data_IF_250784148917
#
_entry.id   IF_250784148917
#
_cell.length_a   1.000
_cell.length_b   1.000
_cell.length_c   1.000
_cell.angle_alpha   90.00
_cell.angle_beta   90.00
_cell.angle_gamma   90.00
#
_symmetry.space_group_name_H-M   'P 1'
#
loop_
_entity.id
_entity.type
_entity.pdbx_description
1 polymer ?
#
# COMPACT_ATOMS: atom_id res chain seq x y z
N UNK A 1 0.25 -10.02 22.77
CA UNK A 1 -0.52 -10.72 21.46
C UNK A 1 -1.17 -9.79 20.78
N UNK A 2 -1.05 -9.10 19.82
CA UNK A 2 -2.13 -9.12 18.72
C UNK A 2 -3.07 -9.66 18.14
N UNK A 3 -4.75 -9.57 18.17
CA UNK A 3 -5.45 -9.78 17.77
C UNK A 3 -6.54 -8.93 17.08
N UNK A 4 -6.82 -9.46 16.52
CA UNK A 4 -8.03 -8.71 15.82
C UNK A 4 -8.56 -7.58 15.87
N UNK A 5 -9.30 -8.30 17.27
CA UNK A 5 -10.67 -7.25 18.21
C UNK A 5 -9.60 -6.08 18.84
N UNK A 6 -8.03 -6.18 19.09
CA UNK A 6 -7.31 -5.28 19.13
C UNK A 6 -6.67 -4.07 18.51
N UNK A 7 -7.13 -4.88 17.20
CA UNK A 7 -6.92 -4.08 15.98
C UNK A 7 -8.06 -2.85 16.01
N UNK A 8 -9.50 -3.55 15.92
CA UNK A 8 -10.41 -2.54 16.06
C UNK A 8 -10.64 -1.76 17.51
N UNK A 9 -10.34 -2.10 18.15
CA UNK A 9 -9.89 -1.05 19.82
C UNK A 9 -8.93 -0.06 19.22
N UNK A 10 -7.84 -0.33 18.86
CA UNK A 10 -6.75 1.12 18.62
C UNK A 10 -7.46 1.75 17.58
N UNK A 11 -8.18 1.30 16.31
CA UNK A 11 -8.68 1.82 15.53
C UNK A 11 -9.34 3.01 16.09
N UNK A 12 -10.83 2.71 16.60
CA UNK A 12 -11.65 3.26 17.84
C UNK A 12 -10.56 4.07 18.55
N UNK A 13 -9.56 3.65 19.14
CA UNK A 13 -8.71 4.88 19.73
C UNK A 13 -8.38 5.89 18.95
N UNK A 14 -7.89 5.40 17.73
CA UNK A 14 -7.48 6.49 16.80
C UNK A 14 -8.70 7.66 16.97
N UNK A 15 -9.60 7.84 17.05
CA UNK A 15 -10.77 8.78 17.03
C UNK A 15 -11.05 9.51 16.06
N UNK A 16 -10.89 8.51 14.71
CA UNK A 16 -10.76 9.03 13.32
C UNK A 16 -11.96 7.57 12.83
N UNK A 17 -13.39 8.20 12.64
CA UNK A 17 -13.90 7.40 11.70
C UNK A 17 -14.02 7.86 10.00
N UNK A 18 -13.49 6.80 9.65
CA UNK A 18 -13.51 6.81 8.11
C UNK A 18 -14.89 6.81 6.76
N UNK A 19 -14.98 7.76 6.17
CA UNK A 19 -16.05 7.49 5.48
C UNK A 19 -16.06 7.37 3.79
N UNK A 20 -17.16 7.23 3.54
CA UNK A 20 -17.28 7.50 2.12
C UNK A 20 -16.91 5.92 1.27
N UNK A 21 -16.10 5.81 -0.08
CA UNK A 21 -15.57 4.22 -0.10
C UNK A 21 -14.33 4.30 0.42
N UNK A 22 -14.02 3.63 0.88
CA UNK A 22 -12.75 3.33 2.05
C UNK A 22 -11.96 2.28 1.35
N UNK A 23 -10.83 2.66 1.00
CA UNK A 23 -9.68 1.91 0.48
C UNK A 23 -8.73 1.06 1.81
N UNK A 24 -8.83 -0.27 1.80
CA UNK A 24 -8.21 -0.83 3.18
C UNK A 24 -6.79 -1.59 2.48
N UNK A 25 -5.81 -0.62 2.57
CA UNK A 25 -4.48 -1.07 2.23
C UNK A 25 -4.09 -2.37 2.69
N UNK A 26 -3.68 -3.45 2.22
CA UNK A 26 -3.02 -4.61 2.77
C UNK A 26 -1.52 -4.84 2.20
N UNK A 27 -0.99 -6.12 2.49
CA UNK A 27 0.25 -6.59 1.86
C UNK A 27 -0.31 -7.82 1.91
N UNK A 28 -0.58 -8.28 0.55
CA UNK A 28 -1.34 -9.86 0.33
C UNK A 28 -0.43 -10.72 0.59
N UNK A 29 0.63 -10.58 0.80
CA UNK A 29 1.84 -11.89 0.82
C UNK A 29 2.37 -12.20 -0.49
N UNK A 30 3.72 -12.66 -0.03
CA UNK A 30 4.60 -13.05 -1.72
C UNK A 30 4.21 -14.32 -1.69
N UNK A 31 4.31 -14.75 -2.87
CA UNK A 31 4.19 -16.02 -3.37
C UNK A 31 5.24 -17.20 -2.26
N UNK A 32 4.69 -18.30 -1.82
CA UNK A 32 5.60 -19.56 -0.91
C UNK A 32 6.13 -18.85 -0.20
N UNK A 33 6.14 -17.47 0.57
CA UNK A 33 6.18 -17.39 1.56
C UNK A 33 5.18 -17.24 3.21
N UNK A 34 5.02 -18.05 4.06
CA UNK A 34 4.01 -17.86 4.68
C UNK A 34 3.61 -16.91 5.98
N UNK A 35 4.54 -16.13 6.10
CA UNK A 35 4.72 -15.15 6.89
C UNK A 35 3.75 -13.73 6.80
N UNK A 36 3.02 -14.11 5.76
CA UNK A 36 2.09 -12.53 6.06
C UNK A 36 0.96 -13.04 6.89
N UNK A 37 0.01 -11.66 7.49
CA UNK A 37 -1.14 -11.93 8.04
C UNK A 37 -2.11 -12.43 7.07
N UNK A 38 -2.71 -13.13 7.68
CA UNK A 38 -3.91 -14.00 6.75
C UNK A 38 -5.46 -13.31 6.70
N UNK A 39 -5.78 -13.32 5.78
CA UNK A 39 -7.24 -12.46 5.15
C UNK A 39 -8.12 -13.00 6.55
N UNK A 40 -8.51 -13.99 7.27
CA UNK A 40 -9.09 -14.34 8.56
C UNK A 40 -8.64 -13.29 9.98
N UNK A 41 -7.27 -13.17 9.74
CA UNK A 41 -6.86 -12.65 10.76
C UNK A 41 -7.53 -10.89 10.64
N UNK A 42 -7.59 -10.50 9.44
CA UNK A 42 -7.87 -8.81 8.72
C UNK A 42 -9.62 -8.67 9.00
N UNK A 43 -10.25 -9.75 8.76
CA UNK A 43 -11.60 -10.12 8.47
C UNK A 43 -12.22 -9.33 10.17
N UNK A 44 -12.52 -9.28 11.11
CA UNK A 44 -12.75 -8.42 11.78
C UNK A 44 -12.86 -6.97 11.63
N UNK A 45 -11.39 -6.52 11.73
CA UNK A 45 -11.47 -5.12 10.88
C UNK A 45 -11.78 -4.80 9.77
N UNK A 46 -11.89 -5.76 8.80
CA UNK A 46 -12.68 -5.06 7.35
C UNK A 46 -13.85 -5.22 7.53
N UNK A 47 -14.95 -6.13 8.72
CA UNK A 47 -15.98 -6.11 8.20
C UNK A 47 -16.45 -5.10 10.30
N UNK A 48 -16.07 -4.43 10.18
CA UNK A 48 -16.09 -3.31 11.18
C UNK A 48 -15.91 -2.04 10.56
N UNK A 49 -14.87 -1.95 9.81
CA UNK A 49 -14.25 -0.18 9.12
C UNK A 49 -15.60 -0.24 7.70
N UNK A 50 -15.69 -1.67 7.10
CA UNK A 50 -16.67 -1.76 5.90
C UNK A 50 -16.29 -1.13 4.83
N UNK A 51 -14.85 -1.54 4.17
CA UNK A 51 -14.34 -0.98 2.69
C UNK A 51 -13.82 -1.74 1.80
N UNK A 52 -12.97 -1.51 1.01
CA UNK A 52 -12.24 -2.67 -0.34
C UNK A 52 -10.87 -2.74 0.30
N UNK A 53 -10.66 -4.04 -0.13
CA UNK A 53 -8.65 -4.47 0.13
C UNK A 53 -8.06 -3.61 -0.88
N UNK A 54 -7.60 -3.24 -0.89
CA UNK A 54 -6.50 -2.52 -2.12
C UNK A 54 -5.32 -2.89 -2.32
N UNK A 55 -4.67 -3.09 -3.69
CA UNK A 55 -3.01 -3.73 -3.43
C UNK A 55 -2.65 -2.80 -5.14
N UNK A 56 -1.10 -3.25 -4.91
CA UNK A 56 -1.30 -2.42 -6.09
C UNK A 56 0.22 -3.47 -6.44
N UNK A 57 0.44 -3.70 -7.97
CA UNK A 57 1.42 -4.84 -8.62
C UNK A 57 2.66 -4.47 -8.02
N UNK A 58 3.66 -4.71 -8.14
CA UNK A 58 4.95 -5.18 -8.09
C UNK A 58 5.97 -4.94 -9.03
N UNK A 59 6.96 -3.76 -9.24
CA UNK A 59 7.51 -3.27 -10.03
C UNK A 59 9.08 -4.60 -10.38
N UNK A 60 8.77 -5.42 -9.59
CA UNK A 60 10.20 -6.48 -10.27
C UNK A 60 9.19 -8.56 -10.42
N UNK A 61 10.35 -9.15 -10.96
CA UNK A 61 9.48 -10.19 -10.99
C UNK A 61 8.78 -10.92 -10.17
N UNK A 62 7.79 -11.80 -10.09
CA UNK A 62 7.34 -12.52 -9.42
C UNK A 62 5.58 -12.45 -9.86
N UNK A 63 5.02 -13.16 -8.68
CA UNK A 63 3.49 -13.69 -8.78
C UNK A 63 2.50 -12.41 -8.61
N UNK A 64 3.24 -11.04 -8.55
CA UNK A 64 2.53 -9.66 -8.30
C UNK A 64 3.00 -8.88 -9.02
N UNK A 65 3.60 -9.03 -10.38
CA UNK A 65 3.99 -8.37 -10.97
C UNK A 65 3.14 -7.92 -12.42
N UNK A 66 1.95 -8.36 -12.45
CA UNK A 66 1.07 -8.51 -13.77
C UNK A 66 -0.12 -8.51 -12.66
N UNK A 67 -1.42 -7.77 -13.06
CA UNK A 67 -2.79 -7.99 -12.62
C UNK A 67 -3.16 -9.48 -12.82
N UNK A 68 -2.55 -9.95 -14.05
CA UNK A 68 -3.17 -11.53 -13.96
C UNK A 68 -2.85 -12.06 -12.76
N UNK A 69 -1.54 -12.48 -13.18
CA UNK A 69 -0.77 -13.27 -11.52
C UNK A 69 -0.74 -12.74 -10.56
N UNK A 70 -1.14 -11.56 -10.39
CA UNK A 70 -1.60 -11.28 -8.74
C UNK A 70 -3.04 -11.27 -7.73
N UNK A 71 -4.09 -11.10 -9.12
CA UNK A 71 -5.50 -12.18 -8.80
C UNK A 71 -5.24 -13.34 -8.75
N UNK A 72 -4.20 -14.61 -9.32
CA UNK A 72 -4.01 -15.58 -8.88
C UNK A 72 -3.65 -15.60 -7.64
N UNK A 73 -2.34 -14.72 -7.29
CA UNK A 73 -2.69 -15.20 -5.92
C UNK A 73 -3.31 -14.67 -4.80
N UNK A 74 -4.25 -13.91 -4.69
CA UNK A 74 -5.24 -13.22 -4.31
C UNK A 74 -6.51 -14.71 -3.97
N UNK A 75 -6.68 -14.84 -5.08
CA UNK A 75 -7.69 -16.84 -4.95
C UNK A 75 -6.12 -17.26 -4.31
N UNK A 76 -5.13 -17.95 -4.54
CA UNK A 76 -4.41 -18.42 -4.02
C UNK A 76 -4.00 -18.75 -2.10
N UNK A 77 -4.06 -17.18 -1.61
CA UNK A 77 -3.76 -16.18 -0.64
C UNK A 77 -5.22 -16.58 0.40
N UNK A 78 -6.43 -16.83 -0.13
CA UNK A 78 -7.87 -17.22 0.36
C UNK A 78 -8.68 -15.28 0.45
N UNK A 79 -7.70 -14.22 -0.24
CA UNK A 79 -8.24 -13.10 -0.03
C UNK A 79 -9.44 -12.48 -0.78
N UNK A 80 -9.53 -13.01 -1.88
CA UNK A 80 -10.76 -13.41 -3.06
C UNK A 80 -12.46 -13.80 -2.80
N UNK A 81 -11.37 -14.91 -1.82
CA UNK A 81 -12.58 -15.74 -1.26
C UNK A 81 -13.60 -14.82 -0.29
N UNK A 82 -13.09 -13.61 0.72
CA UNK A 82 -13.07 -13.84 1.71
C UNK A 82 -13.78 -12.25 1.78
N UNK A 83 -12.85 -11.40 0.49
CA UNK A 83 -13.26 -9.88 0.65
C UNK A 83 -13.66 -9.66 -0.87
N UNK A 84 -13.99 -8.49 -0.86
CA UNK A 84 -13.79 -7.31 -2.68
C UNK A 84 -12.32 -7.47 -2.59
N UNK A 85 -11.62 -7.21 -3.72
CA UNK A 85 -9.88 -6.97 -3.55
C UNK A 85 -9.95 -6.54 -5.08
N UNK A 86 -9.57 -4.87 -4.81
CA UNK A 86 -9.43 -3.98 -5.84
C UNK A 86 -7.51 -3.76 -6.65
N UNK A 87 -7.21 -3.74 -7.64
CA UNK A 87 -5.41 -3.47 -8.08
C UNK A 87 -5.87 -2.36 -8.15
N UNK A 88 -5.62 -1.62 -7.77
CA UNK A 88 -5.40 0.66 -8.38
C UNK A 88 -4.59 0.86 -9.47
N UNK A 89 -3.74 -0.10 -10.01
CA UNK A 89 -2.77 -0.49 -11.02
C UNK A 89 -3.42 -1.22 -12.13
N UNK A 90 -4.26 -1.51 -12.11
CA UNK A 90 -4.37 -2.85 -13.14
C UNK A 90 -4.94 -2.51 -14.23
N UNK A 91 -5.22 -1.40 -14.40
CA UNK A 91 -5.29 -0.27 -15.70
C UNK A 91 -4.68 1.10 -15.75
N UNK A 92 -4.03 1.22 -17.06
CA UNK A 92 -3.24 2.83 -17.20
C UNK A 92 -3.96 3.60 -17.43
N UNK A 93 -3.55 5.08 -17.71
CA UNK A 93 -2.74 5.14 -16.91
C UNK A 93 -2.72 5.67 -15.68
N UNK A 94 -1.18 5.54 -15.04
CA UNK A 94 -1.15 6.06 -13.33
C UNK A 94 -1.83 7.93 -13.14
N UNK A 95 -2.62 7.68 -11.82
CA UNK A 95 -2.59 8.88 -11.40
C UNK A 95 -1.33 9.26 -10.94
N UNK A 96 -1.17 10.68 -11.55
CA UNK A 96 0.32 11.52 -10.86
C UNK A 96 -0.10 12.14 -9.36
N UNK A 97 0.46 12.35 -8.49
CA UNK A 97 0.41 13.13 -6.84
C UNK A 97 1.35 13.99 -6.75
N UNK A 98 1.47 15.09 -6.94
CA UNK A 98 2.22 16.45 -7.07
C UNK A 98 3.07 16.13 -5.45
N UNK A 99 4.24 17.03 -5.29
CA UNK A 99 4.66 16.74 -4.27
C UNK A 99 5.41 18.11 -4.22
N UNK A 100 4.91 19.53 -3.93
CA UNK A 100 5.41 20.66 -3.79
C UNK A 100 6.98 20.46 -3.61
N UNK A 101 6.66 20.35 -2.22
CA UNK A 101 7.88 20.05 -1.21
C UNK A 101 8.76 19.33 -1.18
N UNK A 102 8.85 18.13 -2.17
CA UNK A 102 9.32 17.00 -1.74
C UNK A 102 10.85 17.15 -1.92
N UNK A 103 11.58 16.58 -1.34
CA UNK A 103 13.07 16.41 -0.74
C UNK A 103 14.04 15.89 -1.91
N UNK A 104 13.58 14.85 -2.27
CA UNK A 104 14.43 13.91 -3.63
C UNK A 104 13.28 13.97 -4.50
N UNK A 105 11.83 13.43 -4.54
CA UNK A 105 10.67 13.18 -5.43
C UNK A 105 10.04 14.77 -5.45
N UNK A 106 9.18 15.05 -6.57
CA UNK A 106 8.28 15.87 -6.75
C UNK A 106 7.05 15.38 -7.44
N UNK A 107 7.07 13.90 -7.84
CA UNK A 107 5.64 12.98 -8.33
C UNK A 107 5.84 12.12 -7.55
N UNK A 108 4.65 11.44 -7.27
CA UNK A 108 4.19 9.90 -6.68
C UNK A 108 3.36 9.65 -7.69
N UNK A 109 3.53 8.27 -8.67
CA UNK A 109 2.47 7.58 -9.21
C UNK A 109 1.99 6.35 -8.60
N UNK A 110 0.49 6.63 -8.69
CA UNK A 110 -0.34 5.29 -8.04
C UNK A 110 -0.99 5.20 -8.91
N UNK A 111 -1.61 3.98 -8.60
CA UNK A 111 -2.67 3.01 -9.62
C UNK A 111 -4.13 4.22 -9.89
N UNK A 112 -4.35 4.89 -10.87
CA UNK A 112 -5.38 5.11 -11.02
C UNK A 112 -6.91 4.86 -10.35
N UNK A 113 -7.32 3.66 -9.85
CA UNK A 113 -8.00 3.21 -9.62
C UNK A 113 -8.13 4.16 -8.19
N UNK A 114 -7.49 4.45 -7.20
CA UNK A 114 -7.23 5.14 -6.36
C UNK A 114 -8.12 6.07 -5.94
N UNK A 115 -8.56 6.97 -6.93
CA UNK A 115 -9.58 7.93 -7.23
C UNK A 115 -10.92 7.71 -7.21
N UNK A 116 -11.26 6.16 -6.88
CA UNK A 116 -12.77 5.65 -6.60
C UNK A 116 -13.28 5.80 -5.04
N UNK A 117 -12.12 6.06 -4.28
CA UNK A 117 -11.88 5.86 -2.77
C UNK A 117 -11.77 7.42 -2.16
N UNK A 118 -12.28 7.72 -1.30
CA UNK A 118 -12.75 8.70 -0.34
C UNK A 118 -11.54 9.08 0.67
N UNK A 119 -11.16 8.09 1.54
CA UNK A 119 -10.41 7.78 2.57
C UNK A 119 -9.79 6.05 2.70
N UNK A 120 -9.06 5.94 3.53
CA UNK A 120 -8.10 4.56 3.45
C UNK A 120 -7.45 4.10 4.76
N UNK A 121 -7.45 3.13 5.11
CA UNK A 121 -7.18 2.28 6.42
C UNK A 121 -5.46 1.54 5.73
N UNK A 122 -5.08 1.65 6.52
CA UNK A 122 -3.16 1.15 5.88
C UNK A 122 -3.57 0.28 7.16
N UNK A 123 -3.60 -0.83 6.69
CA UNK A 123 -2.95 -2.24 7.67
C UNK A 123 -1.85 -2.91 7.33
N UNK A 124 -0.64 -2.51 8.41
CA UNK A 124 0.62 -2.79 7.90
C UNK A 124 1.14 -3.99 8.75
N UNK A 125 1.74 -4.69 7.94
CA UNK A 125 2.50 -5.69 8.58
C UNK A 125 3.89 -4.99 8.89
N UNK A 126 4.17 -5.04 10.40
CA UNK A 126 5.69 -4.74 10.86
C UNK A 126 6.60 -5.22 10.93
N UNK A 127 7.57 -5.34 9.86
CA UNK A 127 8.30 -6.37 9.83
C UNK A 127 9.80 -6.20 9.48
N UNK A 128 11.07 -6.54 9.79
CA UNK A 128 12.45 -5.96 9.50
C UNK A 128 12.25 -6.13 7.21
N UNK A 129 12.63 -5.23 6.69
CA UNK A 129 12.94 -4.95 5.38
C UNK A 129 14.53 -4.32 5.33
N UNK A 130 15.27 -5.10 4.05
CA UNK A 130 16.72 -5.17 3.67
C UNK A 130 17.28 -4.10 3.00
N UNK A 131 16.00 -2.90 2.61
CA UNK A 131 16.47 -1.50 2.16
C UNK A 131 15.57 -0.84 2.92
N UNK A 132 14.43 -1.00 3.58
CA UNK A 132 13.88 0.17 4.21
C UNK A 132 14.45 0.16 5.83
N UNK A 133 15.59 -1.16 6.34
CA UNK A 133 15.48 -1.30 7.74
C UNK A 133 14.23 -2.18 8.11
N UNK A 134 12.72 -1.24 8.15
CA UNK A 134 11.42 -1.72 8.31
C UNK A 134 10.85 -1.47 7.24
N UNK A 135 9.61 -2.53 7.45
CA UNK A 135 8.48 -2.21 7.07
C UNK A 135 7.44 -2.43 7.78
N UNK A 136 6.67 -0.76 7.14
CA UNK A 136 5.48 -0.49 8.25
C UNK A 136 4.26 0.55 8.01
N UNK A 137 3.75 1.44 8.46
CA UNK A 137 3.14 2.55 7.76
C UNK A 137 3.68 3.12 6.68
N UNK A 138 4.66 4.24 6.74
CA UNK A 138 5.04 4.66 5.56
C UNK A 138 5.56 4.15 4.48
N UNK A 139 6.04 2.59 4.52
CA UNK A 139 6.11 2.07 3.63
C UNK A 139 5.10 1.30 2.68
N UNK A 140 3.79 1.31 3.70
CA UNK A 140 2.70 0.88 2.79
C UNK A 140 2.17 2.07 2.46
N UNK A 141 1.87 3.26 2.67
CA UNK A 141 1.10 4.53 1.90
C UNK A 141 2.51 5.24 0.59
N UNK A 142 3.86 4.83 0.74
CA UNK A 142 4.27 5.37 -0.51
C UNK A 142 4.54 3.88 -0.86
N UNK A 143 4.97 2.96 -1.17
CA UNK A 143 5.48 1.81 -1.72
C UNK A 143 4.55 0.85 -2.14
N UNK A 144 3.46 1.05 -1.11
CA UNK A 144 2.23 -0.29 -1.12
C UNK A 144 1.18 0.20 -1.71
N UNK A 145 0.94 1.73 -2.09
CA UNK A 145 0.03 2.59 -3.04
C UNK A 145 0.29 2.98 -4.62
N UNK A 146 1.39 3.06 -4.67
CA UNK A 146 2.54 3.29 -5.84
C UNK A 146 2.09 2.27 -6.58
N UNK A 147 1.96 2.53 -8.03
CA UNK A 147 2.02 1.58 -9.21
C UNK A 147 3.62 1.15 -9.50
N UNK A 148 3.27 0.21 -10.36
CA UNK A 148 4.32 -0.59 -10.46
C UNK A 148 5.52 0.29 -11.34
N UNK A 149 4.83 1.25 -11.84
CA UNK A 149 6.44 2.16 -12.32
C UNK A 149 6.66 3.47 -11.08
N UNK A 150 5.79 3.43 -10.44
CA UNK A 150 5.75 4.15 -9.34
C UNK A 150 6.34 3.90 -8.24
N UNK A 151 6.40 2.08 -7.85
CA UNK A 151 7.59 1.94 -6.63
C UNK A 151 8.91 1.24 -7.58
N UNK A 152 9.56 1.58 -8.71
CA UNK A 152 10.71 1.34 -9.32
C UNK A 152 10.97 3.01 -9.69
N UNK A 153 9.90 4.16 -9.23
CA UNK A 153 10.66 5.41 -9.53
C UNK A 153 10.87 6.04 -7.99
N UNK A 154 10.22 5.63 -7.04
CA UNK A 154 10.57 6.19 -5.80
C UNK A 154 11.84 4.96 -5.14
N UNK A 155 11.72 3.66 -5.17
CA UNK A 155 13.32 3.24 -4.30
C UNK A 155 14.05 3.32 -5.88
N UNK A 156 13.98 4.10 -7.15
CA UNK A 156 14.93 4.79 -7.74
C UNK A 156 15.29 6.20 -7.63
N UNK A 157 14.86 6.55 -6.53
CA UNK A 157 14.93 8.15 -6.12
C UNK A 157 14.78 9.16 -6.98
N UNK A 158 13.52 8.93 -7.97
CA UNK A 158 13.31 9.59 -9.13
C UNK A 158 13.82 8.76 -10.67
N UNK A 159 14.82 7.89 -10.11
CA UNK A 159 15.07 6.90 -11.69
C UNK A 159 14.84 5.98 -11.50
N UNK A 160 13.53 5.33 -12.21
CA UNK A 160 13.03 3.78 -11.93
C UNK A 160 13.92 2.94 -12.74
N UNK A 161 15.25 3.41 -13.20
CA UNK A 161 15.58 2.32 -13.72
C UNK A 161 17.49 2.08 -12.85
N UNK A 162 17.19 3.22 -11.66
CA UNK A 162 18.20 2.73 -10.86
C UNK A 162 17.55 2.69 -9.38
N UNK A 163 16.30 1.35 -9.67
CA UNK A 163 15.65 0.78 -8.94
C UNK A 163 15.93 -0.56 -7.29
N UNK A 164 17.47 -0.91 -8.03
CA UNK A 164 18.64 -1.41 -7.34
C UNK A 164 19.38 -0.74 -6.55
N UNK A 165 19.82 0.54 -7.18
CA UNK A 165 21.35 1.03 -7.13
C UNK A 165 21.16 2.91 -6.36
N UNK A 166 19.91 3.25 -6.53
CA UNK A 166 19.62 4.23 -5.88
C UNK A 166 20.44 4.59 -4.59
N UNK A 167 21.17 5.58 -3.86
CA UNK A 167 21.67 6.14 -2.67
C UNK A 167 20.69 5.43 -1.86
N UNK A 168 20.97 5.14 -0.33
CA UNK A 168 19.93 4.24 0.48
C UNK A 168 18.88 5.60 1.35
N UNK A 169 19.71 6.82 1.56
CA UNK A 169 19.20 8.07 2.31
C UNK A 169 18.19 8.67 1.17
N UNK A 170 18.51 9.08 -0.56
CA UNK A 170 18.03 9.07 -1.20
C UNK A 170 16.99 8.49 -1.28
N UNK A 171 16.85 7.29 -1.43
CA UNK A 171 15.52 6.01 -1.33
C UNK A 171 14.57 6.54 -0.28
N UNK A 172 15.05 6.24 1.33
CA UNK A 172 14.11 6.60 2.31
C UNK A 172 13.20 7.93 2.54
N UNK A 173 14.18 8.92 2.20
CA UNK A 173 13.26 10.70 2.09
C UNK A 173 12.47 10.67 0.88
N UNK A 174 12.79 9.49 -0.63
CA UNK A 174 11.67 9.26 -1.82
C UNK A 174 10.49 8.91 -1.08
N UNK A 175 10.46 7.57 0.02
CA UNK A 175 9.69 6.95 0.60
C UNK A 175 8.82 8.06 1.54
N UNK A 176 9.64 8.90 2.18
CA UNK A 176 8.86 9.96 3.29
C UNK A 176 7.92 10.36 2.02
N UNK A 177 8.58 11.13 1.08
CA UNK A 177 7.52 12.37 0.09
C UNK A 177 6.27 11.51 -0.52
N UNK A 178 6.60 10.69 -0.84
CA UNK A 178 5.55 9.71 -1.61
C UNK A 178 4.72 9.66 -0.53
N UNK A 179 4.88 8.96 0.66
CA UNK A 179 3.87 8.65 1.47
C UNK A 179 3.45 9.77 2.04
N UNK A 180 3.71 10.72 2.12
CA UNK A 180 2.92 12.17 2.42
C UNK A 180 2.23 12.77 1.16
N UNK A 181 2.59 12.71 0.18
CA UNK A 181 1.77 12.59 -0.81
C UNK A 181 -0.06 12.16 -1.03
N UNK A 182 0.17 10.62 -0.58
CA UNK A 182 -1.40 9.73 -0.30
C UNK A 182 -1.75 10.24 0.21
N UNK A 183 -0.83 10.89 1.95
CA UNK A 183 -1.65 11.79 3.18
C UNK A 183 -2.58 12.78 3.07
N UNK A 184 -1.89 13.98 1.80
CA UNK A 184 -2.18 15.10 1.30
C UNK A 184 -3.68 14.83 0.80
N UNK A 185 -3.62 14.07 -0.58
CA UNK A 185 -4.37 13.25 -1.70
C UNK A 185 -5.74 13.32 -0.72
N UNK A 186 -5.91 12.15 0.27
CA UNK A 186 -6.73 11.98 1.18
C UNK A 186 -7.29 13.20 1.75
N UNK A 187 -6.59 14.37 2.25
CA UNK A 187 -6.75 15.40 3.20
C UNK A 187 -7.35 15.24 4.00
N UNK A 188 -6.32 14.05 4.99
CA UNK A 188 -6.75 13.85 6.44
C UNK A 188 -7.37 12.76 6.26
N UNK A 189 -8.41 12.08 5.61
CA UNK A 189 -9.20 11.38 5.38
C UNK A 189 -8.68 9.83 5.51
N UNK A 190 -7.19 9.61 6.11
CA UNK A 190 -6.10 8.41 6.37
C UNK A 190 -5.91 7.78 7.95
N UNK A 191 -6.01 6.72 7.77
CA UNK A 191 -5.85 6.00 9.29
C UNK A 191 -4.55 4.75 9.21
N UNK A 192 -3.27 5.31 9.59
CA UNK A 192 -2.06 4.34 9.44
C UNK A 192 -1.35 3.74 10.63
#
# INVERSE_FOLDING_TARGET
VITPEKVVELYELAGKKLEGNIAIKVHSGEEGNPNFLKPEFWKPVVDFVGGTIVECNTAYDGARNTSERHRKLFKKHGWSDMFTVDLLDAQGPDMVLDIPKGVVIQKNYVGKDLANYDSTLVLSHFKGHPMGGYGGAIKQLSIGVASSFGKAYIHGAGDPAAIWSADHDSFLMSMADAAKSVVDYFKGEAVY
#
